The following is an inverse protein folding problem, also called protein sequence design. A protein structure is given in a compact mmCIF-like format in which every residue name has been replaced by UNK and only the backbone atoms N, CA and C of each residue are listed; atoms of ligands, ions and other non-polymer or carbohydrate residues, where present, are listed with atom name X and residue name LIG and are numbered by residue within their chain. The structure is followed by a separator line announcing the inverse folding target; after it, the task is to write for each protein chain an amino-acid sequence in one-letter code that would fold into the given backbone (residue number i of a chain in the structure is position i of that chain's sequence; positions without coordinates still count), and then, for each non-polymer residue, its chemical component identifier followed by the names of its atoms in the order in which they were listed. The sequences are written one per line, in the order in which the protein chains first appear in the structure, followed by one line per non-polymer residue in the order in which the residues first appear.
data_IF_129012865654
#
_entry.id   IF_129012865654
#
_cell.length_a   1.000
_cell.length_b   1.000
_cell.length_c   1.000
_cell.angle_alpha   90.00
_cell.angle_beta   90.00
_cell.angle_gamma   90.00
#
_symmetry.space_group_name_H-M   'P 1'
#
loop_
_entity.id
_entity.type
_entity.pdbx_description
1 polymer ?
#
# COMPACT_ATOMS: atom_id res chain seq x y z
N UNK A 1 -5.73 1.82 11.26
CA UNK A 1 -7.62 1.54 11.86
C UNK A 1 -7.61 2.71 12.23
N UNK A 2 -9.24 2.58 11.53
CA UNK A 2 -9.36 4.10 12.18
C UNK A 2 -10.17 4.80 11.43
N UNK A 3 -9.63 4.19 9.49
CA UNK A 3 -9.21 5.39 8.72
C UNK A 3 -10.63 6.08 8.22
N UNK A 4 -11.75 5.19 8.56
CA UNK A 4 -12.82 5.57 8.11
C UNK A 4 -14.33 6.52 9.18
N UNK A 5 -13.59 6.50 10.56
CA UNK A 5 -13.59 7.63 11.57
C UNK A 5 -13.01 8.75 11.25
N UNK A 6 -11.93 8.84 10.64
CA UNK A 6 -10.83 10.37 10.40
C UNK A 6 -12.21 10.70 9.31
N UNK A 7 -12.30 9.86 7.91
CA UNK A 7 -13.23 9.93 6.59
C UNK A 7 -15.01 10.55 7.14
N UNK A 8 -15.28 9.91 8.29
CA UNK A 8 -16.47 10.23 8.62
C UNK A 8 -16.70 11.75 9.14
N UNK A 9 -15.75 11.70 10.11
CA UNK A 9 -15.16 13.52 10.61
C UNK A 9 -14.86 14.61 9.78
N UNK A 10 -14.34 14.14 9.22
CA UNK A 10 -14.25 15.04 7.56
C UNK A 10 -14.80 15.60 7.01
N UNK A 11 -15.83 14.41 6.44
CA UNK A 11 -16.78 14.75 5.51
C UNK A 11 -18.09 15.74 7.15
N UNK A 12 -18.50 14.95 7.79
CA UNK A 12 -19.15 15.62 8.99
C UNK A 12 -18.79 17.16 9.01
N UNK A 13 -17.26 18.02 9.31
CA UNK A 13 -17.06 19.33 9.20
C UNK A 13 -17.70 19.88 7.37
N UNK A 14 -17.09 19.51 6.95
CA UNK A 14 -17.26 19.82 5.30
C UNK A 14 -18.78 19.64 4.73
N UNK A 15 -19.33 19.30 4.84
CA UNK A 15 -21.43 19.38 4.95
C UNK A 15 -21.62 20.20 5.45
N UNK A 16 -21.50 20.13 7.04
CA UNK A 16 -22.04 21.50 8.24
C UNK A 16 -21.37 22.56 7.50
N UNK A 17 -20.27 23.08 6.67
CA UNK A 17 -19.85 24.09 6.46
C UNK A 17 -20.30 24.24 4.84
N UNK A 18 -21.45 23.67 4.20
CA UNK A 18 -22.15 23.99 2.90
C UNK A 18 -21.66 23.17 1.74
N UNK A 19 -20.85 23.04 1.96
CA UNK A 19 -20.11 21.91 1.01
C UNK A 19 -20.52 20.51 0.50
N UNK A 20 -20.52 19.90 -1.08
CA UNK A 20 -20.70 18.50 -0.95
C UNK A 20 -18.97 17.69 -0.51
N UNK A 21 -19.71 16.54 -0.63
CA UNK A 21 -18.43 15.45 -0.03
C UNK A 21 -18.79 14.18 -0.57
N UNK A 22 -17.81 13.90 -1.87
CA UNK A 22 -18.20 12.56 -2.48
C UNK A 22 -17.14 11.57 -1.79
N UNK A 23 -17.36 10.27 -1.71
CA UNK A 23 -16.67 9.38 -1.11
C UNK A 23 -16.51 8.22 -2.36
N UNK A 24 -15.34 7.76 -2.92
CA UNK A 24 -15.19 7.02 -3.82
C UNK A 24 -14.72 5.54 -3.28
N UNK A 25 -15.18 4.46 -3.23
CA UNK A 25 -14.95 3.30 -3.05
C UNK A 25 -14.58 2.54 -3.99
N UNK A 26 -13.54 1.39 -4.14
CA UNK A 26 -13.71 0.46 -5.44
C UNK A 26 -14.70 -0.14 -5.73
N UNK A 27 -15.32 -0.78 -4.65
CA UNK A 27 -16.49 -2.26 -5.15
C UNK A 27 -17.45 -1.31 -4.46
N UNK A 28 -18.60 -2.39 -5.26
CA UNK A 28 -19.79 -2.02 -4.56
C UNK A 28 -20.43 -2.24 -3.66
N UNK A 29 -20.11 -3.15 -2.87
CA UNK A 29 -19.82 -3.66 -1.49
C UNK A 29 -19.47 -2.63 -0.47
N UNK A 30 -17.87 -2.59 -0.60
CA UNK A 30 -17.82 -1.18 -0.19
C UNK A 30 -18.27 0.00 0.42
N UNK A 31 -18.61 0.23 -1.19
CA UNK A 31 -19.80 1.63 -1.28
C UNK A 31 -21.05 1.30 -0.13
N UNK A 32 -21.43 0.44 -0.76
CA UNK A 32 -22.49 0.02 0.54
C UNK A 32 -22.55 0.26 2.02
N UNK A 33 -21.22 -0.55 2.33
CA UNK A 33 -20.85 -0.48 3.64
C UNK A 33 -20.24 1.00 4.04
N UNK A 34 -19.58 1.58 3.86
CA UNK A 34 -19.37 3.07 3.67
C UNK A 34 -20.52 4.13 3.79
N UNK A 35 -22.01 3.71 2.88
CA UNK A 35 -23.17 4.31 2.72
C UNK A 35 -23.51 4.03 4.62
N UNK A 36 -23.62 2.48 4.59
CA UNK A 36 -24.50 2.51 5.63
C UNK A 36 -23.96 2.77 7.10
N UNK A 37 -22.50 3.13 7.40
CA UNK A 37 -21.75 3.51 8.46
C UNK A 37 -21.88 5.03 8.18
N UNK A 38 -22.10 5.62 7.04
CA UNK A 38 -22.55 7.37 7.40
C UNK A 38 -23.59 7.53 7.78
N UNK A 39 -25.43 6.80 7.23
CA UNK A 39 -26.55 7.05 6.78
C UNK A 39 -26.69 6.92 8.55
N UNK A 40 -25.86 5.57 9.29
CA UNK A 40 -26.55 5.68 11.07
C UNK A 40 -25.40 6.58 11.55
N UNK A 41 -24.51 7.11 11.09
CA UNK A 41 -23.54 8.05 11.90
C UNK A 41 -24.56 9.21 12.06
N UNK A 42 -24.49 9.68 10.65
CA UNK A 42 -25.49 11.16 10.96
C UNK A 42 -26.82 10.87 10.88
N UNK A 43 -27.47 9.92 11.37
CA UNK A 43 -28.91 9.92 11.86
C UNK A 43 -29.19 10.79 12.66
N UNK A 44 -30.51 11.88 12.55
CA UNK A 44 -31.01 13.19 13.35
C UNK A 44 -30.02 14.14 12.64
N UNK A 45 -28.58 13.93 12.11
CA UNK A 45 -28.21 15.73 11.62
C UNK A 45 -28.95 16.02 10.31
N UNK A 46 -29.12 17.60 10.24
CA UNK A 46 -29.63 17.96 8.62
C UNK A 46 -28.31 17.79 7.72
N UNK A 47 -27.62 15.90 7.43
CA UNK A 47 -27.11 16.14 6.47
C UNK A 47 -27.69 14.82 5.67
N UNK A 48 -27.74 15.29 4.24
CA UNK A 48 -28.53 14.24 3.10
C UNK A 48 -27.30 13.70 2.65
N UNK A 49 -26.93 11.99 2.99
CA UNK A 49 -26.16 10.86 2.38
C UNK A 49 -26.77 10.26 1.46
N UNK A 50 -26.33 10.13 0.28
CA UNK A 50 -26.72 9.54 -0.64
C UNK A 50 -25.99 8.72 -1.38
N UNK A 51 -26.67 7.13 -1.76
CA UNK A 51 -25.75 6.10 -2.50
C UNK A 51 -25.66 6.50 -4.38
N UNK A 52 -24.75 6.36 -4.56
CA UNK A 52 -24.50 5.88 -6.00
C UNK A 52 -23.69 5.25 -6.80
N UNK A 53 -24.62 3.61 -6.51
CA UNK A 53 -23.80 2.28 -7.22
C UNK A 53 -24.79 1.72 -8.20
N UNK A 54 -24.48 0.76 -8.36
CA UNK A 54 -24.92 -0.55 -9.48
C UNK A 54 -26.06 -1.07 -8.81
N UNK A 55 -25.77 -0.98 -7.23
CA UNK A 55 -27.05 -2.06 -6.42
C UNK A 55 -28.50 -0.39 -6.13
N UNK A 56 -28.23 0.53 -6.64
CA UNK A 56 -28.92 1.67 -6.30
C UNK A 56 -30.01 1.53 -7.34
N UNK A 57 -31.46 1.66 -7.34
CA UNK A 57 -32.26 1.43 -7.84
C UNK A 57 -32.31 2.49 -9.08
N UNK A 58 -32.97 2.29 -10.41
CA UNK A 58 -32.65 3.52 -11.10
C UNK A 58 -33.04 5.20 -10.78
N UNK A 59 -34.21 4.42 -10.15
CA UNK A 59 -35.18 5.72 -9.55
C UNK A 59 -33.99 6.33 -8.52
N UNK A 60 -33.72 5.70 -7.90
CA UNK A 60 -32.70 6.40 -6.35
C UNK A 60 -31.17 6.76 -7.40
N UNK A 61 -31.01 6.29 -7.97
CA UNK A 61 -30.28 7.00 -8.88
C UNK A 61 -30.29 8.22 -10.08
N UNK A 62 -31.12 8.42 -10.15
CA UNK A 62 -31.90 9.47 -10.96
C UNK A 62 -31.72 10.88 -9.56
N UNK A 63 -32.64 10.42 -8.66
CA UNK A 63 -32.78 11.17 -7.51
C UNK A 63 -31.54 11.54 -6.91
N UNK A 64 -30.46 10.73 -6.93
CA UNK A 64 -29.06 11.02 -6.35
C UNK A 64 -28.40 12.28 -7.31
N UNK A 65 -28.92 11.74 -8.29
CA UNK A 65 -27.85 12.76 -9.74
C UNK A 65 -28.54 14.23 -9.63
N UNK A 66 -29.58 14.05 -9.58
CA UNK A 66 -30.13 15.45 -9.30
C UNK A 66 -29.86 16.48 -8.26
N UNK A 67 -30.00 15.55 -6.89
CA UNK A 67 -29.46 16.00 -5.65
C UNK A 67 -28.18 16.26 -5.75
N UNK A 68 -27.40 15.91 -6.04
CA UNK A 68 -25.63 16.25 -6.98
C UNK A 68 -25.97 17.51 -7.78
N UNK A 69 -26.71 18.12 -7.90
CA UNK A 69 -26.61 18.82 -9.06
C UNK A 69 -27.41 19.98 -8.66
N UNK A 70 -28.15 20.01 -7.83
CA UNK A 70 -29.01 20.99 -7.29
C UNK A 70 -28.72 21.29 -5.69
N UNK A 71 -27.32 20.44 -5.20
CA UNK A 71 -26.86 20.61 -4.32
C UNK A 71 -27.70 20.08 -2.57
N UNK A 72 -28.81 19.56 -2.91
CA UNK A 72 -29.44 18.92 -2.13
C UNK A 72 -29.27 17.39 -1.44
N UNK A 73 -27.86 16.52 -2.09
CA UNK A 73 -27.24 15.75 -1.43
C UNK A 73 -25.80 16.24 -1.11
N UNK A 74 -25.78 16.18 0.34
CA UNK A 74 -24.41 16.56 1.13
C UNK A 74 -23.58 15.94 1.12
N UNK A 75 -23.70 14.43 1.52
CA UNK A 75 -22.40 13.35 1.26
C UNK A 75 -22.74 12.46 0.29
N UNK A 76 -22.06 12.08 -1.14
CA UNK A 76 -22.57 10.75 -2.17
C UNK A 76 -21.48 10.13 -1.90
N UNK A 77 -22.35 9.04 -1.44
CA UNK A 77 -21.09 7.62 -1.55
C UNK A 77 -21.51 6.48 -3.01
N UNK A 78 -19.78 5.90 -3.64
CA UNK A 78 -20.41 5.33 -4.45
C UNK A 78 -18.98 4.97 -4.68
N UNK A 79 -19.20 4.62 -5.98
CA UNK A 79 -18.16 3.87 -6.86
C UNK A 79 -17.61 4.89 -8.04
N UNK A 80 -16.86 4.15 -9.20
CA UNK A 80 -15.79 4.80 -10.27
C UNK A 80 -17.21 5.79 -10.68
N UNK A 81 -18.77 5.31 -10.26
CA UNK A 81 -19.62 5.73 -11.63
C UNK A 81 -19.90 7.15 -11.16
N UNK A 82 -19.17 8.24 -9.87
CA UNK A 82 -19.19 9.02 -9.13
C UNK A 82 -18.49 10.10 -10.14
N UNK A 83 -17.21 9.52 -10.54
CA UNK A 83 -16.55 9.79 -11.92
C UNK A 83 -17.07 10.00 -13.31
N UNK A 84 -17.92 9.59 -13.38
CA UNK A 84 -18.43 9.70 -14.76
C UNK A 84 -18.63 11.26 -15.26
N UNK A 85 -18.67 11.51 -16.51
CA UNK A 85 -18.86 12.90 -17.29
C UNK A 85 -20.56 13.11 -16.65
N UNK A 86 -21.24 12.51 -16.46
CA UNK A 86 -22.65 13.06 -16.70
C UNK A 86 -23.06 13.12 -15.11
N UNK A 87 -21.86 13.08 -14.03
CA UNK A 87 -22.21 13.34 -12.74
C UNK A 87 -21.64 14.90 -12.39
N UNK A 88 -22.80 16.01 -11.84
CA UNK A 88 -21.81 17.54 -11.76
C UNK A 88 -22.07 17.96 -10.22
N UNK A 89 -21.01 18.13 -9.74
CA UNK A 89 -21.31 18.85 -8.29
C UNK A 89 -21.57 19.92 -8.84
N UNK A 90 -22.62 20.72 -7.18
CA UNK A 90 -22.69 21.98 -7.62
C UNK A 90 -21.48 23.05 -6.88
N UNK A 91 -21.11 22.12 -5.48
CA UNK A 91 -19.94 22.68 -4.97
C UNK A 91 -19.25 21.44 -4.02
N UNK A 92 -18.42 21.43 -4.99
CA UNK A 92 -17.47 19.59 -4.21
C UNK A 92 -16.27 20.14 -3.50
N UNK A 93 -16.33 20.49 -2.25
CA UNK A 93 -15.38 20.80 -1.16
C UNK A 93 -14.77 19.32 -0.70
N UNK A 94 -14.84 18.19 -0.52
CA UNK A 94 -14.21 17.17 0.25
C UNK A 94 -14.57 15.69 -1.14
N UNK A 95 -13.05 15.89 -1.30
CA UNK A 95 -13.16 14.33 -1.97
C UNK A 95 -12.27 13.68 -1.32
N UNK A 96 -13.20 12.18 -1.02
CA UNK A 96 -12.51 10.62 0.04
C UNK A 96 -12.75 9.38 -0.66
N UNK A 97 -11.22 8.66 -1.13
CA UNK A 97 -10.85 7.87 -1.99
C UNK A 97 -10.38 7.26 -1.17
N UNK A 98 -10.81 6.04 -1.16
CA UNK A 98 -10.70 4.57 -0.49
C UNK A 98 -9.37 3.88 -1.16
N UNK A 99 -8.99 3.26 -0.56
CA UNK A 99 -8.01 2.12 -1.82
C UNK A 99 -7.69 2.54 -2.96
N UNK A 100 -6.87 4.19 -3.36
CA UNK A 100 -6.54 4.75 -4.28
C UNK A 100 -5.73 3.71 -5.44
N UNK A 101 -5.14 3.01 -4.82
CA UNK A 101 -4.13 1.82 -5.48
C UNK A 101 -4.98 0.78 -6.35
N UNK A 102 -6.67 0.85 -6.67
CA UNK A 102 -7.45 -0.12 -6.65
C UNK A 102 -8.02 0.26 -7.78
N UNK A 103 -7.64 2.11 -8.16
CA UNK A 103 -8.53 2.48 -9.62
C UNK A 103 -7.48 2.74 -11.15
N UNK A 104 -8.23 2.16 -12.35
CA UNK A 104 -7.34 1.80 -13.10
C UNK A 104 -6.83 3.58 -13.34
N UNK A 105 -6.10 3.59 -14.78
CA UNK A 105 -5.43 4.44 -14.90
C UNK A 105 -6.68 5.73 -15.70
N UNK A 106 -7.24 5.36 -16.12
CA UNK A 106 -8.31 6.56 -16.38
C UNK A 106 -8.89 6.90 -15.16
N UNK A 107 -9.24 6.37 -14.41
CA UNK A 107 -10.33 6.60 -13.12
C UNK A 107 -9.26 8.00 -13.02
N UNK A 108 -7.95 7.59 -12.55
CA UNK A 108 -6.68 8.51 -11.62
C UNK A 108 -6.84 9.73 -12.74
N UNK A 109 -6.37 9.97 -13.58
CA UNK A 109 -6.58 10.93 -14.53
C UNK A 109 -7.91 11.80 -14.12
N UNK A 110 -9.05 11.33 -14.02
CA UNK A 110 -10.22 11.97 -13.86
C UNK A 110 -10.65 12.44 -12.18
N UNK A 111 -9.74 11.89 -10.99
CA UNK A 111 -9.41 12.15 -9.84
C UNK A 111 -8.42 13.22 -9.39
N UNK A 112 -7.28 13.19 -11.28
CA UNK A 112 -6.81 14.35 -11.24
C UNK A 112 -7.09 15.95 -11.36
N UNK A 113 -8.57 15.40 -12.54
CA UNK A 113 -8.97 17.08 -13.27
C UNK A 113 -10.08 17.44 -12.10
N UNK A 114 -10.29 16.45 -10.35
CA UNK A 114 -11.25 17.16 -10.12
C UNK A 114 -10.57 17.58 -8.60
N UNK A 115 -9.05 17.33 -8.31
CA UNK A 115 -8.00 17.85 -7.35
C UNK A 115 -7.87 19.29 -7.65
N UNK A 116 -7.73 20.06 -8.60
CA UNK A 116 -7.51 21.41 -9.13
C UNK A 116 -8.36 22.45 -7.95
N UNK A 117 -9.35 22.53 -7.27
CA UNK A 117 -9.57 22.54 -6.26
C UNK A 117 -10.62 22.58 -5.54
N UNK A 118 -10.62 21.33 -4.81
CA UNK A 118 -11.50 20.54 -3.97
C UNK A 118 -9.75 19.69 -3.12
N UNK A 119 -10.24 19.81 -1.60
CA UNK A 119 -9.70 19.02 -0.60
C UNK A 119 -9.98 17.62 -0.87
N UNK A 120 -8.57 16.73 -0.88
CA UNK A 120 -8.72 15.64 -1.20
C UNK A 120 -8.29 14.41 0.53
N UNK A 121 -8.72 13.78 0.13
CA UNK A 121 -8.30 12.33 1.38
C UNK A 121 -7.95 11.44 0.59
N UNK A 122 -7.13 10.61 0.84
CA UNK A 122 -6.74 9.50 0.41
C UNK A 122 -6.53 8.34 1.77
N UNK A 123 -7.74 6.92 1.91
CA UNK A 123 -7.29 5.91 2.70
C UNK A 123 -6.67 5.21 2.15
N UNK A 124 -5.74 4.62 2.75
CA UNK A 124 -5.23 2.95 2.51
C UNK A 124 -5.04 1.98 3.27
N UNK A 125 -4.82 1.00 3.79
CA UNK A 125 -4.87 -0.28 4.75
C UNK A 125 -3.04 0.08 4.37
N UNK A 126 -2.37 -0.47 3.16
CA UNK A 126 -1.32 -0.35 2.81
C UNK A 126 -0.81 0.72 1.95
N UNK A 127 0.19 1.44 2.38
CA UNK A 127 0.75 2.89 1.43
C UNK A 127 1.84 1.97 0.32
N UNK A 128 1.54 1.71 -0.98
CA UNK A 128 2.33 1.41 -1.95
C UNK A 128 3.61 2.07 -1.86
N UNK A 129 4.58 1.24 -2.28
CA UNK A 129 6.07 1.87 -2.01
C UNK A 129 6.06 3.02 -2.43
N UNK A 130 5.51 3.36 -3.41
CA UNK A 130 5.19 4.89 -4.64
C UNK A 130 5.26 6.20 -3.54
N UNK A 131 3.65 5.46 -2.56
CA UNK A 131 2.91 6.82 -2.25
C UNK A 131 3.72 7.05 -1.09
N UNK A 132 4.47 5.82 -0.26
CA UNK A 132 5.55 6.04 0.75
C UNK A 132 6.39 7.00 0.34
N UNK A 133 6.95 6.84 -0.88
CA UNK A 133 8.22 7.79 -1.83
C UNK A 133 8.02 8.82 -1.69
N UNK A 134 6.82 9.29 -2.33
CA UNK A 134 5.64 10.06 -2.20
C UNK A 134 5.69 11.80 -1.41
N UNK A 135 5.67 10.75 0.16
CA UNK A 135 5.45 11.16 1.13
C UNK A 135 6.74 11.58 1.78
N UNK A 136 7.77 10.89 1.52
CA UNK A 136 9.05 10.87 1.97
C UNK A 136 9.53 12.05 1.69
N UNK A 137 9.67 12.36 0.08
CA UNK A 137 9.97 13.47 -0.45
C UNK A 137 9.29 15.08 -0.30
N UNK A 138 8.50 15.01 0.72
CA UNK A 138 7.45 15.71 0.78
C UNK A 138 6.21 16.56 -0.28
N UNK A 139 6.38 15.31 -1.25
CA UNK A 139 5.14 15.93 -2.21
C UNK A 139 3.29 15.40 -1.77
N UNK A 140 4.17 14.70 -0.48
CA UNK A 140 2.32 14.20 -0.10
C UNK A 140 2.15 14.02 1.01
N UNK A 141 1.65 14.95 2.09
CA UNK A 141 1.28 14.75 3.36
C UNK A 141 0.71 13.48 3.67
N UNK A 142 1.28 12.30 4.85
CA UNK A 142 1.25 11.37 5.11
C UNK A 142 0.88 11.33 6.80
N UNK A 143 -0.44 10.97 6.78
CA UNK A 143 -0.89 10.41 8.67
C UNK A 143 -0.87 9.25 8.47
N UNK A 144 -0.20 8.91 9.95
CA UNK A 144 -0.75 7.13 10.04
C UNK A 144 -0.95 6.97 11.93
N UNK A 145 -1.89 5.71 11.19
CA UNK A 145 -2.87 5.62 12.55
C UNK A 145 -2.31 4.41 12.65
N UNK A 146 -1.27 4.31 13.66
CA UNK A 146 -0.60 3.33 14.44
C UNK A 146 -1.11 2.47 15.03
N UNK A 147 -1.75 2.93 16.16
CA UNK A 147 -2.37 2.56 17.22
C UNK A 147 -3.47 1.37 17.52
N UNK A 148 -3.69 0.48 17.48
CA UNK A 148 -4.94 -0.40 16.93
C UNK A 148 -5.71 -0.11 18.70
N UNK A 149 -7.32 -0.74 18.14
CA UNK A 149 -8.20 -0.18 19.14
C UNK A 149 -7.97 -1.09 19.86
N UNK A 150 -8.04 -0.90 21.76
CA UNK A 150 -7.91 -1.68 22.93
C UNK A 150 -8.59 -2.92 22.45
N UNK A 151 -9.74 -3.06 22.24
CA UNK A 151 -10.54 -4.66 21.78
C UNK A 151 -10.25 -5.22 20.79
N UNK A 152 -9.39 -4.99 19.85
CA UNK A 152 -8.79 -5.73 18.96
C UNK A 152 -8.11 -6.73 19.39
N UNK A 153 -7.89 -7.94 18.84
CA UNK A 153 -7.02 -8.99 19.42
C UNK A 153 -6.14 -9.09 18.30
N UNK A 154 -4.65 -9.56 18.38
CA UNK A 154 -4.27 -9.89 17.47
C UNK A 154 -4.65 -11.28 16.42
N UNK A 155 -4.13 -11.41 15.49
CA UNK A 155 -4.71 -12.41 14.33
C UNK A 155 -3.53 -13.58 14.48
N UNK A 156 -3.79 -14.71 15.47
CA UNK A 156 -3.16 -15.75 15.42
C UNK A 156 -2.35 -16.32 14.02
N UNK A 157 -1.45 -16.21 13.59
CA UNK A 157 -1.06 -16.15 11.98
C UNK A 157 0.20 -18.16 11.80
N UNK A 158 -0.63 -18.75 11.59
CA UNK A 158 0.50 -19.70 10.96
C UNK A 158 0.62 -20.19 9.56
N UNK A 159 1.98 -20.26 9.54
CA UNK A 159 2.81 -20.83 8.27
C UNK A 159 3.40 -22.41 8.35
N UNK A 160 2.77 -23.28 7.58
CA UNK A 160 2.39 -24.64 7.35
C UNK A 160 2.40 -25.45 5.99
N UNK A 161 2.81 -26.36 5.96
CA UNK A 161 2.65 -27.40 4.66
C UNK A 161 0.73 -27.85 5.03
N UNK A 162 -0.19 -27.60 3.90
CA UNK A 162 -1.31 -27.65 3.81
C UNK A 162 -1.27 -29.03 4.69
N UNK A 163 -2.13 -29.38 5.38
CA UNK A 163 -2.67 -30.71 5.95
C UNK A 163 -4.11 -30.08 5.88
N UNK A 164 -4.98 -31.51 5.58
CA UNK A 164 -6.58 -31.70 5.50
C UNK A 164 -7.14 -31.85 6.75
N UNK A 165 -6.52 -32.26 7.67
CA UNK A 165 -7.32 -32.49 8.89
C UNK A 165 -7.14 -31.36 9.67
N UNK A 166 -5.59 -30.51 9.65
CA UNK A 166 -5.57 -28.87 10.17
C UNK A 166 -6.84 -27.94 10.11
N UNK A 167 -7.19 -28.38 8.42
CA UNK A 167 -7.87 -27.17 7.77
C UNK A 167 -9.45 -27.77 8.19
N UNK A 168 -9.73 -28.78 8.41
CA UNK A 168 -10.99 -29.22 7.94
C UNK A 168 -11.25 -28.87 9.87
N UNK A 169 -10.57 -28.99 10.40
CA UNK A 169 -10.87 -28.29 11.91
C UNK A 169 -11.10 -27.13 11.95
N UNK A 170 -10.24 -26.33 11.65
CA UNK A 170 -10.00 -24.48 11.23
C UNK A 170 -11.43 -24.24 10.77
N UNK A 171 -12.14 -25.02 10.08
CA UNK A 171 -13.18 -24.48 9.09
C UNK A 171 -14.71 -24.73 10.20
N UNK A 172 -14.19 -26.05 10.77
CA UNK A 172 -15.39 -26.76 11.75
C UNK A 172 -15.59 -25.81 12.99
N UNK A 173 -14.58 -25.11 13.34
CA UNK A 173 -14.07 -24.50 14.63
C UNK A 173 -14.85 -23.22 14.46
N UNK A 174 -14.43 -22.48 13.70
CA UNK A 174 -15.41 -20.98 12.84
C UNK A 174 -16.76 -21.93 12.77
N UNK A 175 -17.26 -22.47 12.22
CA UNK A 175 -18.80 -22.75 11.93
C UNK A 175 -19.41 -23.12 12.90
N UNK A 176 -18.77 -23.98 13.92
CA UNK A 176 -19.56 -24.56 15.81
C UNK A 176 -19.72 -23.40 16.16
N UNK A 177 -18.76 -22.30 16.18
CA UNK A 177 -19.00 -20.63 16.84
C UNK A 177 -19.88 -19.49 16.35
N UNK A 178 -20.53 -20.00 14.83
CA UNK A 178 -21.33 -19.10 14.47
C UNK A 178 -20.14 -18.05 13.74
N UNK A 179 -19.23 -18.19 13.49
CA UNK A 179 -18.57 -17.57 12.53
C UNK A 179 -18.69 -18.04 11.02
N UNK A 180 -17.66 -17.22 10.36
CA UNK A 180 -17.64 -17.41 8.83
C UNK A 180 -15.72 -17.39 8.27
N UNK A 181 -15.42 -18.28 7.38
CA UNK A 181 -14.04 -18.59 7.03
C UNK A 181 -14.20 -17.87 5.55
N UNK A 182 -12.81 -17.75 5.02
CA UNK A 182 -12.10 -17.50 4.12
C UNK A 182 -11.35 -18.34 3.12
N UNK A 183 -11.44 -18.97 2.15
CA UNK A 183 -10.15 -20.05 1.60
C UNK A 183 -9.78 -19.03 0.24
N UNK A 184 -8.85 -18.33 0.21
CA UNK A 184 -8.07 -17.79 -0.83
C UNK A 184 -6.90 -18.61 -1.46
N UNK A 185 -6.95 -18.82 -2.70
CA UNK A 185 -6.47 -19.39 -3.55
C UNK A 185 -5.92 -18.43 -5.13
N UNK A 186 -4.29 -19.15 -5.69
CA UNK A 186 -3.59 -17.98 -6.04
C UNK A 186 -4.55 -18.00 -7.61
N UNK A 187 -4.97 -19.34 -8.11
CA UNK A 187 -5.57 -19.16 -9.05
C UNK A 187 -6.89 -19.61 -9.33
N UNK A 188 -7.73 -19.62 -10.41
CA UNK A 188 -8.97 -20.16 -10.68
C UNK A 188 -8.73 -21.65 -10.91
N UNK A 189 -7.70 -22.33 -11.13
CA UNK A 189 -7.39 -23.65 -11.34
C UNK A 189 -6.86 -24.47 -10.18
N UNK A 190 -6.69 -23.78 -8.86
CA UNK A 190 -6.82 -24.17 -7.55
C UNK A 190 -7.83 -24.07 -6.99
N UNK A 191 -8.93 -23.44 -7.68
CA UNK A 191 -10.31 -23.34 -6.93
C UNK A 191 -11.07 -24.93 -6.99
N UNK A 192 -10.91 -25.30 -8.30
CA UNK A 192 -11.48 -27.15 -8.03
C UNK A 192 -10.70 -28.29 -7.20
N UNK A 193 -9.69 -27.54 -6.53
CA UNK A 193 -8.98 -28.64 -5.63
C UNK A 193 -9.67 -28.25 -4.54
N UNK A 194 -10.09 -27.32 -4.14
CA UNK A 194 -10.52 -26.89 -2.95
C UNK A 194 -11.92 -27.19 -2.76
N UNK A 195 -12.62 -26.62 -3.90
CA UNK A 195 -13.68 -27.22 -3.84
C UNK A 195 -14.48 -28.44 -3.44
N UNK A 196 -13.58 -29.52 -4.18
CA UNK A 196 -13.59 -31.29 -3.66
C UNK A 196 -13.29 -31.37 -2.20
N UNK A 197 -11.99 -30.88 -2.15
CA UNK A 197 -11.82 -30.75 -0.35
C UNK A 197 -12.68 -30.52 0.59
N UNK A 198 -13.86 -29.38 0.45
CA UNK A 198 -14.80 -28.57 1.01
C UNK A 198 -16.20 -29.86 0.97
N UNK A 199 -16.26 -30.12 -0.47
CA UNK A 199 -17.45 -30.98 -0.54
C UNK A 199 -17.55 -32.56 -0.21
N UNK A 200 -15.85 -33.00 -0.06
CA UNK A 200 -15.65 -34.56 0.76
C UNK A 200 -15.20 -34.31 1.81
N UNK A 201 -14.63 -33.43 2.18
CA UNK A 201 -13.98 -33.31 3.82
C UNK A 201 -14.52 -32.77 4.77
N UNK A 202 -15.28 -31.75 4.19
CA UNK A 202 -15.47 -30.84 5.01
C UNK A 202 -17.23 -30.49 4.67
N UNK A 203 -17.80 -31.38 4.56
CA UNK A 203 -19.91 -31.30 4.20
C UNK A 203 -20.38 -30.37 5.17
N UNK A 204 -20.22 -30.51 6.22
CA UNK A 204 -20.52 -29.73 7.42
C UNK A 204 -21.10 -28.50 7.12
N UNK A 205 -20.37 -27.38 6.33
CA UNK A 205 -20.07 -26.27 5.71
C UNK A 205 -20.45 -25.51 4.94
N UNK A 206 -21.45 -25.00 4.65
CA UNK A 206 -21.87 -24.04 3.41
C UNK A 206 -21.06 -23.31 2.37
N UNK A 207 -21.02 -23.69 1.63
CA UNK A 207 -19.65 -22.48 0.58
C UNK A 207 -20.20 -22.10 -0.72
N UNK A 208 -19.84 -21.24 -0.85
CA UNK A 208 -20.10 -19.85 -2.29
C UNK A 208 -18.52 -20.38 -3.05
N UNK A 209 -18.86 -20.08 -4.18
CA UNK A 209 -17.28 -19.41 -4.91
C UNK A 209 -17.40 -18.26 -5.18
N UNK A 210 -16.27 -17.33 -5.04
CA UNK A 210 -15.68 -15.92 -6.00
C UNK A 210 -14.91 -15.69 -6.73
N UNK A 211 -14.94 -15.33 -7.80
CA UNK A 211 -13.68 -15.21 -8.94
C UNK A 211 -14.07 -13.32 -9.59
N UNK A 212 -13.03 -13.34 -10.10
CA UNK A 212 -12.81 -12.06 -10.85
C UNK A 212 -13.28 -12.17 -12.37
N UNK A 213 -13.36 -13.14 -12.80
CA UNK A 213 -13.78 -13.32 -13.87
C UNK A 213 -15.30 -13.77 -13.98
N UNK A 214 -16.17 -13.87 -13.29
CA UNK A 214 -17.67 -13.74 -13.08
C UNK A 214 -18.13 -12.56 -13.21
N UNK A 215 -19.03 -12.48 -13.79
CA UNK A 215 -19.94 -11.78 -14.61
C UNK A 215 -20.13 -10.84 -13.38
N UNK A 216 -19.91 -9.48 -13.17
CA UNK A 216 -19.74 -8.19 -12.02
C UNK A 216 -21.44 -8.45 -11.21
N UNK A 217 -22.66 -8.60 -11.60
CA UNK A 217 -23.47 -8.98 -11.11
C UNK A 217 -23.82 -10.19 -10.27
N UNK A 218 -23.69 -11.29 -10.73
CA UNK A 218 -23.11 -12.45 -9.80
C UNK A 218 -22.36 -12.88 -9.16
N UNK A 219 -21.07 -12.30 -8.93
CA UNK A 219 -19.63 -12.06 -8.08
C UNK A 219 -20.49 -11.16 -7.30
N UNK A 220 -21.47 -9.84 -7.19
CA UNK A 220 -21.67 -8.77 -6.26
C UNK A 220 -22.95 -9.58 -5.75
N UNK A 221 -23.83 -10.52 -6.14
CA UNK A 221 -24.90 -11.08 -5.16
C UNK A 221 -23.97 -12.32 -4.37
N UNK A 222 -23.20 -12.85 -5.08
CA UNK A 222 -22.18 -13.83 -4.22
C UNK A 222 -21.65 -13.59 -2.86
N UNK A 223 -21.32 -12.32 -2.89
CA UNK A 223 -20.99 -11.49 -1.74
C UNK A 223 -21.42 -10.75 -1.64
N UNK A 224 -22.44 -10.31 -1.31
CA UNK A 224 -24.02 -10.17 -0.41
C UNK A 224 -24.12 -11.53 0.19
N UNK A 225 -24.25 -12.54 -0.41
CA UNK A 225 -25.15 -13.77 0.23
C UNK A 225 -24.36 -14.14 1.34
N UNK A 226 -22.93 -14.12 0.88
CA UNK A 226 -21.78 -14.01 2.16
C UNK A 226 -21.32 -13.39 2.52
N UNK A 227 -21.76 -12.09 2.87
CA UNK A 227 -21.85 -10.88 3.40
C UNK A 227 -23.62 -11.26 4.50
N UNK A 228 -24.48 -11.25 4.31
CA UNK A 228 -25.47 -11.73 4.86
C UNK A 228 -25.91 -12.95 5.70
N UNK A 229 -24.50 -13.83 5.71
CA UNK A 229 -24.19 -15.27 6.22
C UNK A 229 -25.24 -16.50 6.29
N UNK A 230 -25.30 -16.20 4.65
CA UNK A 230 -26.11 -17.26 4.17
C UNK A 230 -24.78 -18.78 3.46
N UNK A 231 -23.72 -18.38 3.91
CA UNK A 231 -22.56 -19.16 3.69
C UNK A 231 -21.58 -19.12 4.39
N UNK A 232 -21.24 -20.42 5.30
CA UNK A 232 -20.47 -20.73 6.51
C UNK A 232 -18.60 -20.10 5.34
N UNK A 233 -18.42 -20.41 4.38
CA UNK A 233 -17.04 -20.39 3.83
C UNK A 233 -17.27 -19.50 2.48
N UNK A 234 -16.40 -18.42 2.30
CA UNK A 234 -16.20 -18.50 0.86
C UNK A 234 -14.72 -18.71 0.32
N UNK A 235 -15.14 -19.46 -0.71
CA UNK A 235 -13.85 -19.58 -1.10
C UNK A 235 -13.82 -19.11 -2.51
N UNK A 236 -12.06 -18.36 -2.18
CA UNK A 236 -12.18 -16.97 -4.02
C UNK A 236 -10.94 -16.99 -4.29
N UNK A 237 -10.47 -16.09 -5.20
CA UNK A 237 -9.30 -15.70 -5.28
C UNK A 237 -8.97 -14.51 -4.95
N UNK A 238 -7.75 -13.76 -5.50
CA UNK A 238 -7.55 -12.03 -5.14
C UNK A 238 -8.47 -11.44 -4.88
N UNK A 239 -10.17 -11.49 -4.79
CA UNK A 239 -10.83 -10.41 -4.82
C UNK A 239 -10.85 -10.32 -3.34
N UNK A 240 -10.57 -11.04 -2.63
CA UNK A 240 -11.03 -10.70 -0.95
C UNK A 240 -9.88 -9.11 -0.55
N UNK A 241 -8.76 -9.55 -1.55
CA UNK A 241 -8.65 -7.81 -1.45
C UNK A 241 -9.14 -6.66 -1.06
N UNK A 242 -10.01 -6.55 -1.93
CA UNK A 242 -11.27 -5.18 -2.08
C UNK A 242 -11.50 -4.92 -1.27
N UNK A 243 -11.08 -4.67 0.33
CA UNK A 243 -11.65 -3.56 1.37
C UNK A 243 -12.67 -4.51 2.20
N UNK A 244 -13.29 -6.01 1.65
CA UNK A 244 -14.31 -6.06 2.39
C UNK A 244 -14.51 -6.24 3.89
N UNK A 245 -15.31 -5.70 4.51
CA UNK A 245 -15.62 -5.67 6.07
C UNK A 245 -16.18 -7.04 6.63
N UNK A 246 -16.12 -8.03 6.57
CA UNK A 246 -17.20 -8.88 7.40
C UNK A 246 -16.78 -9.21 9.11
N UNK A 247 -17.74 -8.62 9.67
CA UNK A 247 -17.10 -8.93 11.12
C UNK A 247 -17.45 -10.55 11.86
N UNK A 248 -18.15 -11.17 10.92
CA UNK A 248 -18.59 -12.79 11.31
C UNK A 248 -16.96 -13.58 10.45
N UNK A 249 -16.59 -13.03 9.92
CA UNK A 249 -15.37 -13.85 9.18
C UNK A 249 -13.86 -13.79 10.16
N UNK A 250 -13.65 -14.85 10.92
CA UNK A 250 -12.36 -14.81 12.11
C UNK A 250 -11.44 -16.20 11.43
N UNK A 251 -12.00 -16.85 10.68
CA UNK A 251 -10.95 -17.56 9.97
C UNK A 251 -10.51 -17.49 8.56
N UNK A 252 -9.34 -16.99 8.34
CA UNK A 252 -8.36 -17.29 7.12
C UNK A 252 -7.86 -18.27 6.70
N UNK A 253 -8.27 -18.83 5.25
CA UNK A 253 -7.39 -20.13 5.37
C UNK A 253 -6.82 -19.43 3.39
N UNK A 254 -5.22 -19.77 3.47
CA UNK A 254 -4.45 -19.09 2.02
C UNK A 254 -3.61 -20.06 1.54
N UNK A 255 -4.23 -20.83 0.88
CA UNK A 255 -3.37 -21.71 -0.33
C UNK A 255 -2.85 -21.28 -1.28
N UNK A 256 -1.65 -22.34 -1.07
CA UNK A 256 -0.34 -21.30 -1.48
C UNK A 256 0.14 -20.42 -1.71
N UNK A 257 0.32 -19.78 -0.25
CA UNK A 257 0.34 -18.82 -0.13
C UNK A 257 1.97 -18.49 -0.82
N UNK A 258 2.59 -19.08 -0.89
CA UNK A 258 3.97 -18.80 -1.80
C UNK A 258 3.96 -18.29 -3.09
N UNK A 259 3.07 -17.76 -3.38
CA UNK A 259 2.66 -17.39 -4.87
C UNK A 259 1.86 -16.07 -4.35
N UNK A 260 1.77 -15.42 -3.19
CA UNK A 260 0.97 -14.23 -3.06
C UNK A 260 2.66 -13.46 -2.86
N UNK A 261 2.43 -11.72 -3.15
CA UNK A 261 2.84 -10.69 -2.80
C UNK A 261 3.40 -10.65 -0.82
N UNK A 262 3.84 -10.32 -0.72
CA UNK A 262 4.07 -9.38 0.70
C UNK A 262 2.70 -8.64 0.96
N UNK A 263 2.26 -7.82 0.19
CA UNK A 263 1.95 -6.95 0.62
C UNK A 263 0.28 -7.42 0.51
N UNK A 264 0.20 -8.34 -0.25
CA UNK A 264 -1.18 -9.55 -0.73
C UNK A 264 -1.46 -9.87 0.26
N UNK A 265 -0.76 -10.59 0.94
CA UNK A 265 -0.57 -11.89 2.17
C UNK A 265 -1.14 -10.72 3.21
N UNK A 266 -0.75 -9.59 3.55
CA UNK A 266 -0.97 -9.12 4.65
C UNK A 266 -1.99 -8.08 4.46
N UNK A 267 -2.68 -7.81 3.23
CA UNK A 267 -4.20 -6.99 2.88
C UNK A 267 -5.02 -7.87 3.29
N UNK A 268 -4.75 -9.71 2.79
CA UNK A 268 -5.98 -11.10 2.80
C UNK A 268 -5.91 -11.36 4.12
N UNK A 269 -4.72 -11.14 5.17
CA UNK A 269 -4.74 -11.80 6.38
C UNK A 269 -5.84 -10.46 7.30
N UNK A 270 -5.50 -9.09 6.82
CA UNK A 270 -6.24 -8.08 7.67
C UNK A 270 -7.79 -8.10 7.24
N UNK A 271 -8.27 -8.79 6.53
CA UNK A 271 -9.66 -8.94 6.49
C UNK A 271 -10.15 -9.92 7.28
N UNK A 272 -9.87 -10.85 8.22
CA UNK A 272 -10.07 -11.35 9.51
C UNK A 272 -9.94 -10.55 10.78
N UNK A 273 -10.54 -11.01 12.13
CA UNK A 273 -10.45 -10.24 12.92
C UNK A 273 -10.95 -8.66 13.48
N UNK A 274 -11.57 -8.76 12.56
CA UNK A 274 -12.48 -7.39 12.87
C UNK A 274 -13.41 -6.86 13.97
N UNK A 275 -14.00 -8.32 14.94
CA UNK A 275 -14.39 -8.57 15.95
C UNK A 275 -13.97 -8.76 17.19
N UNK A 276 -14.51 -8.96 18.08
CA UNK A 276 -13.83 -8.76 19.58
C UNK A 276 -13.67 -10.16 19.77
N UNK A 277 -13.70 -11.15 18.38
CA UNK A 277 -13.70 -12.98 18.36
C UNK A 277 -12.16 -12.86 18.26
N UNK A 278 -11.11 -13.45 18.98
CA UNK A 278 -10.09 -14.00 17.93
C UNK A 278 -10.09 -14.84 16.77
N UNK A 279 -9.21 -14.31 16.05
CA UNK A 279 -8.94 -14.32 14.17
C UNK A 279 -7.70 -15.13 14.26
N UNK A 280 -7.91 -16.15 13.29
CA UNK A 280 -6.91 -17.39 12.77
C UNK A 280 -6.42 -16.82 10.94
N UNK A 281 -4.94 -16.85 10.75
CA UNK A 281 -4.34 -17.17 9.60
C UNK A 281 -3.92 -18.23 9.11
N UNK A 282 -4.27 -18.97 8.27
CA UNK A 282 -3.70 -20.33 8.14
C UNK A 282 -2.51 -20.00 6.71
N UNK A 283 -1.59 -19.79 6.49
CA UNK A 283 -1.38 -19.42 5.23
C UNK A 283 -0.44 -20.61 5.39
N UNK A 284 -1.15 -21.54 4.26
CA UNK A 284 -0.75 -23.24 3.85
C UNK A 284 0.86 -23.16 2.59
N UNK A 285 1.14 -23.91 2.18
CA UNK A 285 2.05 -23.96 1.47
C UNK A 285 1.55 -25.43 0.93
N UNK A 286 2.23 -26.45 -0.90
CA UNK A 286 1.99 -27.29 -1.11
C UNK A 286 2.82 -28.19 -0.83
N UNK A 287 2.40 -29.61 -0.09
CA UNK A 287 3.28 -30.55 0.43
C UNK A 287 4.36 -31.04 -0.64
N UNK A 288 5.68 -30.88 0.55
CA UNK A 288 6.62 -31.28 -0.05
C UNK A 288 6.77 -30.32 -1.22
N UNK A 289 6.63 -29.48 -1.35
CA UNK A 289 7.09 -28.59 -2.12
C UNK A 289 8.41 -27.53 -1.58
N UNK A 290 9.53 -27.74 -2.22
CA UNK A 290 11.09 -26.52 -2.25
C UNK A 290 10.76 -25.26 -2.46
N UNK A 291 10.27 -24.55 -1.49
CA UNK A 291 10.03 -22.84 -1.55
C UNK A 291 11.44 -21.94 -2.21
N UNK A 292 10.77 -20.92 -2.60
CA UNK A 292 12.10 -20.06 -3.04
C UNK A 292 12.48 -19.37 -1.72
N UNK A 293 13.99 -18.78 -1.85
CA UNK A 293 14.35 -18.51 -0.46
C UNK A 293 13.35 -16.76 -0.30
N UNK A 294 12.94 -16.35 -1.93
CA UNK A 294 12.09 -15.12 -1.08
C UNK A 294 10.75 -15.24 -0.83
N UNK A 295 10.07 -16.55 -0.98
CA UNK A 295 8.49 -17.23 -0.60
C UNK A 295 9.00 -17.49 0.15
N UNK A 296 9.76 -17.95 1.22
CA UNK A 296 10.20 -18.45 2.35
C UNK A 296 10.62 -17.00 3.12
N UNK A 297 11.43 -15.93 2.59
CA UNK A 297 11.61 -14.72 3.29
C UNK A 297 10.04 -13.95 3.62
N UNK A 298 9.58 -14.08 2.81
CA UNK A 298 7.86 -13.44 3.09
C UNK A 298 6.63 -14.04 3.69
N UNK A 299 6.75 -15.59 3.73
CA UNK A 299 6.04 -15.92 5.08
C UNK A 299 6.68 -16.04 6.45
N UNK A 300 7.90 -15.85 6.66
CA UNK A 300 8.50 -16.04 8.02
C UNK A 300 8.29 -14.47 8.20
N UNK A 301 8.28 -13.64 7.67
CA UNK A 301 7.87 -12.05 7.85
C UNK A 301 6.94 -12.21 8.36
N UNK A 302 5.30 -12.53 8.03
CA UNK A 302 4.38 -12.64 7.98
C UNK A 302 3.64 -13.59 9.34
N UNK A 303 4.42 -14.94 9.54
CA UNK A 303 4.22 -15.50 10.58
C UNK A 303 5.31 -14.75 12.39
N UNK A 304 5.79 -13.97 12.12
CA UNK A 304 6.73 -13.48 13.12
C UNK A 304 5.76 -11.45 13.24
N UNK A 305 4.62 -11.60 12.47
CA UNK A 305 3.99 -10.41 12.42
C UNK A 305 2.68 -10.68 14.22
N UNK A 306 3.10 -10.21 15.16
CA UNK A 306 2.38 -10.80 16.43
C UNK A 306 1.75 -9.03 16.37
N UNK A 307 2.09 -8.24 16.06
CA UNK A 307 1.36 -6.88 16.41
C UNK A 307 0.82 -6.39 15.14
N UNK A 308 -0.44 -5.96 15.49
CA UNK A 308 -1.32 -4.80 15.11
C UNK A 308 -0.89 -3.25 14.41
N UNK A 309 -0.69 -3.31 13.78
CA UNK A 309 -0.42 -1.91 12.52
C UNK A 309 0.99 -1.86 12.05
N UNK A 310 1.13 -3.16 11.62
CA UNK A 310 2.95 -3.79 11.08
C UNK A 310 2.62 -2.83 9.31
N UNK A 311 1.73 -2.31 8.58
CA UNK A 311 1.62 -2.21 7.48
C UNK A 311 2.58 -1.29 6.95
N UNK A 312 3.36 -0.17 7.71
CA UNK A 312 4.49 0.66 7.45
C UNK A 312 5.67 0.11 7.20
N UNK A 313 5.95 -1.15 8.40
CA UNK A 313 6.99 -1.69 8.24
C UNK A 313 6.82 -2.76 7.22
N UNK A 314 5.92 -3.36 7.25
CA UNK A 314 6.04 -4.33 5.89
C UNK A 314 5.73 -3.45 4.69
N UNK A 315 5.43 -2.37 4.36
CA UNK A 315 5.89 -2.38 3.01
C UNK A 315 7.36 -1.70 2.71
N UNK A 316 7.93 -1.37 4.08
CA UNK A 316 9.36 -0.96 4.03
C UNK A 316 10.08 -2.40 3.71
N UNK A 317 9.41 -3.44 4.39
CA UNK A 317 10.13 -5.07 4.05
C UNK A 317 9.81 -5.14 2.79
N UNK A 318 8.57 -5.05 2.15
CA UNK A 318 8.11 -5.55 0.72
C UNK A 318 9.19 -5.00 -0.26
N UNK A 319 9.62 -3.86 0.21
CA UNK A 319 10.68 -3.00 -0.54
C UNK A 319 12.15 -3.57 -0.28
N UNK A 320 12.73 -4.21 0.52
CA UNK A 320 13.61 -4.53 0.61
C UNK A 320 13.46 -6.16 0.44
N UNK A 321 12.86 -6.70 0.09
CA UNK A 321 12.74 -7.99 -0.38
C UNK A 321 12.25 -8.34 -1.87
N UNK A 322 12.11 -6.93 -2.43
CA UNK A 322 11.90 -6.88 -4.41
C UNK A 322 13.29 -6.38 -4.56
N UNK A 323 13.83 -5.66 -3.78
CA UNK A 323 14.94 -4.87 -4.35
C UNK A 323 14.49 -3.25 -4.77
N UNK A 324 15.18 -2.13 -4.29
CA UNK A 324 14.91 -0.99 -4.60
C UNK A 324 14.50 -1.03 -6.56
N UNK A 325 15.38 -1.34 -6.68
CA UNK A 325 15.15 -1.49 -8.99
C UNK A 325 14.01 -2.16 -9.34
N UNK A 326 12.35 -2.46 -8.80
CA UNK A 326 11.81 -2.98 -9.42
C UNK A 326 10.28 -2.02 -8.99
N UNK A 327 10.44 -0.92 -8.15
CA UNK A 327 9.78 0.40 -7.86
C UNK A 327 9.03 1.10 -8.89
N UNK A 328 9.49 1.48 -9.96
CA UNK A 328 9.13 2.32 -10.73
C UNK A 328 8.77 1.82 -12.46
N UNK A 329 8.64 0.57 -12.91
CA UNK A 329 8.56 -0.04 -14.04
C UNK A 329 9.60 0.12 -14.70
N UNK A 330 9.39 -0.39 -15.65
CA UNK A 330 10.87 -0.64 -16.70
C UNK A 330 11.36 0.63 -17.02
N UNK A 331 10.76 1.52 -17.71
CA UNK A 331 11.32 2.74 -18.10
C UNK A 331 11.62 3.60 -17.03
N UNK A 332 11.51 3.37 -15.52
CA UNK A 332 12.06 4.42 -14.70
C UNK A 332 13.42 4.02 -13.42
N UNK A 333 13.09 2.08 -14.08
CA UNK A 333 14.38 1.39 -13.34
C UNK A 333 15.65 1.86 -13.79
N UNK A 334 15.46 2.17 -15.29
CA UNK A 334 16.89 2.18 -15.66
C UNK A 334 17.67 3.57 -15.05
N UNK A 335 17.07 4.65 -15.18
CA UNK A 335 17.29 5.49 -14.43
C UNK A 335 18.01 5.44 -13.04
N UNK A 336 16.78 4.85 -12.05
CA UNK A 336 17.59 4.70 -11.01
C UNK A 336 18.40 3.55 -10.59
N UNK A 337 18.88 2.63 -11.81
CA UNK A 337 20.07 1.94 -11.96
C UNK A 337 21.23 2.87 -12.10
N UNK A 338 21.20 3.68 -13.05
CA UNK A 338 22.36 4.45 -13.27
C UNK A 338 22.72 5.33 -11.91
N UNK A 339 21.83 5.94 -11.48
CA UNK A 339 21.56 7.15 -10.60
C UNK A 339 22.14 6.85 -9.46
N UNK A 340 21.27 5.63 -8.75
CA UNK A 340 21.07 5.12 -7.25
C UNK A 340 19.64 5.86 -6.79
N UNK A 341 19.20 5.46 -6.16
CA UNK A 341 18.10 5.59 -5.37
C UNK A 341 18.05 7.09 -4.46
N UNK A 342 19.01 7.47 -4.03
CA UNK A 342 19.19 8.61 -3.05
C UNK A 342 19.72 10.12 -3.80
N UNK A 343 20.05 9.44 -5.43
CA UNK A 343 20.59 10.82 -6.03
C UNK A 343 19.30 10.91 -7.05
N UNK A 344 18.19 10.15 -6.76
CA UNK A 344 17.00 10.51 -7.74
C UNK A 344 15.98 10.82 -6.31
N UNK A 345 16.35 10.34 -5.40
CA UNK A 345 14.98 11.33 -4.49
C UNK A 345 15.43 12.76 -3.84
N UNK A 346 16.93 13.23 -4.33
CA UNK A 346 17.08 14.14 -4.06
C UNK A 346 16.93 15.36 -5.20
N UNK A 347 17.14 14.79 -6.68
CA UNK A 347 16.64 15.28 -7.26
C UNK A 347 15.30 15.61 -7.80
N UNK A 348 14.64 14.28 -7.05
CA UNK A 348 12.77 14.65 -6.62
C UNK A 348 13.04 16.08 -5.72
N UNK A 349 13.23 16.48 -4.89
CA UNK A 349 13.36 16.72 -3.73
C UNK A 349 13.66 18.47 -4.41
N UNK A 350 14.98 18.53 -5.04
CA UNK A 350 14.98 19.55 -5.55
C UNK A 350 14.25 20.53 -6.84
N UNK A 351 13.93 19.67 -7.34
CA UNK A 351 12.42 19.78 -8.67
C UNK A 351 11.21 20.51 -7.86
N UNK A 352 10.82 19.50 -6.48
CA UNK A 352 9.59 19.85 -5.83
C UNK A 352 10.07 21.45 -4.91
N UNK A 353 10.88 21.78 -4.53
CA UNK A 353 11.56 22.61 -4.08
C UNK A 353 11.73 24.26 -4.80
N UNK A 354 12.27 23.71 -6.26
CA UNK A 354 12.01 24.57 -7.48
C UNK A 354 10.52 25.06 -7.61
N UNK A 355 9.68 24.10 -8.19
CA UNK A 355 8.37 24.49 -8.18
C UNK A 355 7.67 25.30 -7.26
N UNK A 356 7.70 24.60 -5.83
CA UNK A 356 7.04 25.15 -4.63
C UNK A 356 7.46 26.79 -4.38
N UNK A 357 8.82 27.40 -4.90
CA UNK A 357 9.52 28.32 -5.10
C UNK A 357 8.92 29.13 -5.90
N UNK A 358 8.07 29.18 -6.97
CA UNK A 358 7.68 29.49 -8.09
C UNK A 358 8.17 30.23 -9.53
N UNK A 359 9.54 29.29 -9.08
CA UNK A 359 10.48 29.39 -10.53
C UNK A 359 9.91 28.61 -11.48
N UNK A 360 9.19 29.98 -12.07
CA UNK A 360 8.89 29.13 -13.76
C UNK A 360 10.16 28.60 -14.60
N UNK A 361 9.44 27.53 -15.42
CA UNK A 361 10.46 27.04 -16.31
C UNK A 361 11.49 27.97 -16.89
N UNK A 362 12.80 27.74 -17.27
CA UNK A 362 13.94 28.43 -17.16
C UNK A 362 15.07 28.81 -16.97
N UNK A 363 16.88 27.39 -16.71
CA UNK A 363 17.52 28.22 -16.21
C UNK A 363 17.41 27.79 -14.45
N UNK A 364 17.95 26.47 -14.50
CA UNK A 364 18.74 26.15 -13.16
C UNK A 364 19.88 26.52 -13.59
N UNK A 365 20.37 27.54 -13.16
CA UNK A 365 21.89 28.46 -12.55
C UNK A 365 21.79 28.54 -11.13
N UNK A 366 22.74 28.06 -10.46
CA UNK A 366 23.18 28.59 -9.78
C UNK A 366 23.40 27.77 -8.59
N UNK A 367 24.49 26.20 -7.97
CA UNK A 367 24.98 26.44 -7.20
C UNK A 367 24.52 24.75 -6.43
N UNK A 368 23.38 23.90 -6.63
CA UNK A 368 23.04 22.86 -6.60
C UNK A 368 23.24 21.67 -7.06
N UNK A 369 23.81 21.60 -8.06
CA UNK A 369 24.31 20.16 -9.06
C UNK A 369 25.45 19.51 -7.95
N UNK A 370 25.23 17.83 -7.98
CA UNK A 370 25.36 17.09 -7.62
C UNK A 370 26.54 16.37 -8.66
N UNK A 371 27.74 15.67 -8.59
CA UNK A 371 28.51 14.83 -9.37
C UNK A 371 28.00 13.68 -9.47
N UNK A 372 27.58 13.17 -10.62
CA UNK A 372 27.63 11.98 -10.76
C UNK A 372 28.95 11.05 -10.85
N UNK A 373 28.43 9.98 -9.99
CA UNK A 373 30.00 9.05 -9.89
C UNK A 373 29.59 7.45 -9.73
N UNK A 374 30.22 6.63 -10.96
CA UNK A 374 29.99 5.78 -10.88
C UNK A 374 31.66 4.42 -10.87
N UNK A 375 31.68 3.99 -9.99
CA UNK A 375 32.87 3.07 -10.14
C UNK A 375 32.67 1.75 -10.20
N UNK A 376 31.38 0.99 -10.40
CA UNK A 376 31.02 -0.43 -10.70
C UNK A 376 31.36 -1.34 -9.81
N UNK A 377 31.26 -0.56 -8.41
CA UNK A 377 31.68 -1.33 -7.16
C UNK A 377 30.36 -0.84 -6.40
N UNK A 378 30.00 -2.64 -5.47
CA UNK A 378 28.80 -2.08 -4.53
C UNK A 378 29.31 -1.22 -3.48
N UNK A 379 28.26 0.04 -3.64
CA UNK A 379 27.77 1.35 -2.63
C UNK A 379 26.95 1.21 -1.74
N UNK A 380 26.61 0.31 -0.64
CA UNK A 380 25.72 0.56 0.48
C UNK A 380 26.13 -0.09 1.65
N UNK A 381 25.33 0.19 2.43
CA UNK A 381 25.48 -0.19 3.83
C UNK A 381 25.02 -1.94 3.99
N UNK A 382 25.81 -3.06 4.81
CA UNK A 382 25.04 -4.46 4.38
C UNK A 382 23.86 -4.54 5.36
N UNK A 383 22.54 -5.30 5.44
CA UNK A 383 21.42 -5.72 6.43
C UNK A 383 21.67 -6.42 7.37
N UNK A 384 23.54 -7.49 6.90
CA UNK A 384 24.04 -7.97 8.23
C UNK A 384 24.78 -7.20 9.29
N UNK A 385 24.91 -5.91 8.36
CA UNK A 385 25.82 -4.74 9.54
C UNK A 385 25.00 -3.56 10.40
N UNK A 386 23.75 -3.30 9.57
CA UNK A 386 22.67 -2.78 10.20
C UNK A 386 21.37 -3.42 9.54
N UNK A 387 21.15 -4.17 10.65
CA UNK A 387 19.62 -4.88 10.14
C UNK A 387 18.51 -4.23 10.45
N UNK A 388 18.27 -3.23 11.18
CA UNK A 388 17.31 -2.04 11.01
C UNK A 388 16.92 -1.06 9.67
N UNK A 389 16.13 -1.45 9.43
CA UNK A 389 16.13 -0.53 7.96
C UNK A 389 15.94 0.86 8.08
N UNK A 390 14.82 1.46 9.43
CA UNK A 390 15.17 2.88 9.73
C UNK A 390 16.20 3.60 10.04
N UNK A 391 17.03 2.41 10.71
CA UNK A 391 18.48 3.00 11.09
C UNK A 391 19.60 2.87 9.51
N UNK A 392 19.35 2.24 8.84
CA UNK A 392 20.01 2.42 7.89
C UNK A 392 19.50 3.64 7.00
N UNK A 393 18.41 3.99 6.93
CA UNK A 393 17.85 5.00 5.59
C UNK A 393 18.58 6.59 6.71
N UNK A 394 18.24 6.28 8.08
CA UNK A 394 18.68 7.42 8.82
C UNK A 394 20.35 7.72 8.53
N UNK A 395 21.45 6.57 8.68
CA UNK A 395 22.65 6.63 8.32
C UNK A 395 23.00 7.17 7.19
N UNK A 396 22.37 7.15 5.97
CA UNK A 396 22.34 7.38 4.26
C UNK A 396 21.84 8.77 4.79
N UNK A 397 20.85 9.30 5.00
CA UNK A 397 20.50 10.85 5.20
C UNK A 397 21.30 11.31 5.53
N UNK A 398 22.40 11.13 7.02
CA UNK A 398 23.17 11.60 7.53
C UNK A 398 24.46 11.40 6.78
N UNK A 399 25.03 10.61 6.02
CA UNK A 399 25.96 10.31 5.25
C UNK A 399 25.98 11.42 4.07
N UNK A 400 24.65 11.60 3.91
CA UNK A 400 24.70 12.64 2.39
C UNK A 400 25.00 13.80 2.23
N UNK A 401 25.22 14.34 3.79
CA UNK A 401 25.21 15.87 4.23
C UNK A 401 26.39 16.36 4.50
N UNK A 402 27.00 14.68 4.70
CA UNK A 402 28.71 14.86 5.19
C UNK A 402 29.43 15.29 3.65
N UNK A 403 30.38 16.58 4.21
CA UNK A 403 31.02 17.21 3.19
C UNK A 403 32.52 17.53 3.30
N UNK A 404 33.17 16.76 4.80
CA UNK A 404 34.86 17.17 5.18
C UNK A 404 34.97 15.72 5.45
N UNK A 405 36.75 15.57 5.48
CA UNK A 405 36.85 14.70 5.61
C UNK A 405 36.81 14.41 7.42
N UNK A 406 36.68 14.96 8.20
CA UNK A 406 36.41 15.50 10.01
C UNK A 406 35.24 14.69 10.28
N UNK A 407 34.43 15.29 9.50
CA UNK A 407 32.84 14.91 9.78
C UNK A 407 32.66 12.91 9.30
N UNK A 408 33.30 12.38 7.68
CA UNK A 408 33.62 11.31 7.86
C UNK A 408 33.93 10.34 8.63
N UNK A 409 35.19 10.70 9.20
CA UNK A 409 35.61 9.86 10.31
C UNK A 409 34.86 10.01 11.32
N UNK A 410 34.01 10.82 11.81
CA UNK A 410 33.47 10.96 12.81
C UNK A 410 32.52 9.96 13.08
N UNK A 411 32.10 10.04 11.63
CA UNK A 411 30.45 8.80 11.31
C UNK A 411 31.23 7.72 11.18
N UNK A 412 32.17 7.55 10.59
CA UNK A 412 33.07 6.08 10.72
C UNK A 412 33.19 5.51 12.05
N UNK A 413 33.64 6.38 12.81
CA UNK A 413 34.26 5.96 14.92
C UNK A 413 32.42 5.54 15.22
N UNK A 414 31.74 6.44 15.02
CA UNK A 414 30.41 6.33 15.04
C UNK A 414 29.78 4.93 14.94
N UNK A 415 30.00 4.50 13.91
CA UNK A 415 29.39 3.09 13.27
C UNK A 415 30.38 2.16 14.03
N UNK A 416 31.39 2.08 14.00
CA UNK A 416 32.46 1.23 14.78
C UNK A 416 31.79 1.05 16.24
N UNK A 417 31.25 2.02 17.13
CA UNK A 417 31.08 2.14 18.38
C UNK A 417 29.74 1.50 18.59
N UNK A 418 28.55 1.79 17.86
CA UNK A 418 27.28 1.00 17.60
C UNK A 418 27.14 -0.57 16.91
N UNK A 419 28.05 -0.43 15.67
CA UNK A 419 27.92 -1.80 14.83
C UNK A 419 28.91 -2.54 14.82
N UNK A 420 30.15 -2.57 15.16
CA UNK A 420 31.43 -3.08 15.39
C UNK A 420 32.13 -2.60 13.83
N UNK A 421 32.81 -3.59 13.44
CA UNK A 421 34.12 -3.41 12.62
C UNK A 421 33.14 -3.13 10.98
N UNK A 422 33.82 -1.94 10.49
CA UNK A 422 33.00 -1.32 9.26
C UNK A 422 33.33 -2.63 8.29
N UNK A 423 32.39 -2.71 7.19
CA UNK A 423 32.60 -3.82 6.00
C UNK A 423 32.98 -2.72 4.88
N UNK A 424 33.59 -3.75 4.42
CA UNK A 424 34.21 -2.99 3.30
C UNK A 424 33.31 -2.24 2.08
N UNK A 425 31.57 -2.92 1.72
CA UNK A 425 31.38 -1.94 1.13
C UNK A 425 30.91 -0.71 1.53
N UNK A 426 30.80 -0.49 3.48
CA UNK A 426 30.07 0.60 3.84
C UNK A 426 32.15 2.03 3.84
N UNK A 427 33.08 1.08 3.63
CA UNK A 427 34.03 1.88 3.16
C UNK A 427 34.24 2.59 2.22
N UNK A 428 33.77 1.38 1.01
CA UNK A 428 33.81 2.13 -0.31
C UNK A 428 32.47 3.08 -0.60
N UNK A 429 31.32 2.87 0.39
CA UNK A 429 30.36 4.19 0.24
C UNK A 429 31.06 5.57 0.81
N UNK A 430 31.48 5.58 2.20
CA UNK A 430 32.37 6.74 2.42
C UNK A 430 33.49 7.43 1.55
N UNK A 431 33.88 6.38 0.78
CA UNK A 431 35.55 6.99 -0.32
C UNK A 431 34.35 7.41 -1.00
N UNK A 432 33.26 6.92 -1.84
CA UNK A 432 32.79 7.58 -3.18
C UNK A 432 32.05 9.05 -2.14
N UNK A 433 31.47 9.19 -0.99
CA UNK A 433 31.28 10.26 -0.72
C UNK A 433 31.93 11.82 -0.50
N UNK A 434 32.99 10.72 -0.17
CA UNK A 434 34.40 11.83 -0.38
C UNK A 434 34.97 12.58 -1.48
N UNK A 435 35.01 11.40 -2.85
CA UNK A 435 35.08 11.82 -4.24
C UNK A 435 33.74 12.59 -4.90
N UNK A 436 32.73 11.88 -4.02
CA UNK A 436 31.81 13.63 -4.73
C UNK A 436 31.80 14.75 -4.40
N UNK A 437 32.63 14.97 -2.90
CA UNK A 437 32.83 16.31 -2.52
C UNK A 437 33.74 16.72 -3.27
N UNK A 438 34.74 15.84 -3.24
CA UNK A 438 35.78 16.28 -4.20
C UNK A 438 35.29 16.85 -5.87
N UNK A 439 34.75 16.29 -6.21
CA UNK A 439 34.31 16.29 -7.40
C UNK A 439 33.44 17.60 -7.58
N UNK A 440 32.67 17.86 -6.80
CA UNK A 440 31.77 19.05 -6.80
C UNK A 440 32.64 20.40 -6.60
N UNK A 441 34.03 20.57 -5.28
CA UNK A 441 34.66 21.50 -5.47
C UNK A 441 35.31 21.78 -6.96
N UNK A 442 35.60 20.17 -7.48
CA UNK A 442 36.57 20.26 -9.08
C UNK A 442 35.95 21.01 -9.62
N UNK A 443 34.23 21.59 -9.49
CA UNK A 443 33.89 21.54 -11.07
C UNK A 443 33.25 20.59 -11.66
N UNK A 444 33.50 18.92 -11.29
CA UNK A 444 32.77 17.53 -11.70
C UNK A 444 32.07 17.18 -11.81
N UNK A 445 31.14 17.11 -13.41
CA UNK A 445 29.83 17.03 -13.25
C UNK A 445 29.67 15.22 -13.33
N UNK A 446 30.47 14.43 -13.84
CA UNK A 446 30.46 12.82 -13.84
C UNK A 446 31.89 12.70 -13.95
N UNK A 447 31.69 11.15 -13.03
CA UNK A 447 33.10 10.45 -12.96
C UNK A 447 33.02 9.20 -13.15
N UNK A 448 32.99 8.53 -14.32
CA UNK A 448 33.25 6.95 -14.53
C UNK A 448 34.45 6.23 -14.49
N UNK A 449 34.35 5.42 -13.58
CA UNK A 449 35.91 4.81 -13.75
C UNK A 449 35.23 3.33 -13.18
N UNK A 450 36.92 2.68 -14.28
CA UNK A 450 36.25 1.20 -14.19
C UNK A 450 38.15 0.36 -14.39
N UNK A 451 38.30 -1.09 -14.79
CA UNK A 451 39.40 -1.34 -15.02
C UNK A 451 40.41 -1.13 -15.79
N UNK A 452 39.41 -0.18 -16.66
CA UNK A 452 40.23 0.91 -18.04
C UNK A 452 40.75 1.45 -17.65
N UNK A 453 40.38 2.27 -16.97
CA UNK A 453 41.15 4.27 -16.77
C UNK A 453 39.22 4.78 -15.81
N UNK A 454 39.31 6.19 -16.24
CA UNK A 454 38.49 7.34 -15.63
C UNK A 454 37.96 7.82 -16.83
N UNK A 455 36.49 8.37 -16.47
CA UNK A 455 36.14 9.13 -17.61
C UNK A 455 35.31 10.16 -16.62
N UNK A 456 36.11 11.29 -16.99
CA UNK A 456 35.52 12.78 -16.31
C UNK A 456 34.79 13.73 -17.03
N UNK A 457 33.63 14.20 -16.77
CA UNK A 457 32.88 15.05 -17.57
C UNK A 457 33.18 16.47 -16.40
N UNK A 458 33.36 17.66 -16.89
CA UNK A 458 33.54 19.24 -16.12
C UNK A 458 32.00 19.48 -16.34
N UNK A 459 31.10 20.52 -15.24
CA UNK A 459 30.02 20.85 -15.21
C UNK A 459 30.22 22.27 -16.06
N UNK A 460 29.24 22.30 -17.14
CA UNK A 460 29.09 23.47 -18.14
C UNK A 460 30.37 23.55 -19.05
N UNK A 461 31.01 22.43 -19.51
CA UNK A 461 32.18 22.57 -20.09
C UNK A 461 33.18 23.65 -20.48
N UNK A 462 33.49 23.82 -18.96
CA UNK A 462 34.49 25.06 -18.67
C UNK A 462 35.85 23.95 -18.10
N UNK A 463 36.81 24.28 -18.32
CA UNK A 463 38.24 23.74 -17.90
C UNK A 463 38.32 25.27 -16.46
#
# INVERSE_FOLDING_TARGET
FGKTEVAIRAAFVAAMSGVQVAIIAPTTLLARQHYQSFAERFRGFPINVRPLSRFVSTRDAALTREGITDGTADIIIGTHALLAKTVRFKNLGLLVIDEEQKFGVQHKERLKQLRTDVHVLTLTATPIPRTLQLSLSGVRDLSIIGTPPIDRLAIRTYVSEFDSITVREALLREHYRGGQSFIVVPRITDMVEMEEFLKNEVPEVSSVTATGQMAAGELDDRMNAFYDGKYDVLLATTIVESGLDIPTANTMIVWRADMFGLSQLYQIRGRVGRSKTRAYAYLTTKPRQKLTDTAQKRLRVLGSLDSLGAGFTLASQDLDIRGAGNLLGEEQSGQMREVGYELYQQMLEDQIAAIRSGAAEGIIDDGHWAPQINLGVPVLIPENYVPDLDVRLGLYRRLSDLTTKVELEGFAAELIDRFGKLPSEVNTLMLVVRIKAMCKKAGISKLDAGPKGATIQFHNDKF
#
